data_IF_955706860279
#
_entry.id   IF_955706860279
#
_cell.length_a   1.000
_cell.length_b   1.000
_cell.length_c   1.000
_cell.angle_alpha   90.00
_cell.angle_beta   90.00
_cell.angle_gamma   90.00
#
_symmetry.space_group_name_H-M   'P 1'
#
loop_
_entity.id
_entity.type
_entity.pdbx_description
1 polymer ?
#
# COMPACT_ATOMS: atom_id res chain seq x y z
N UNK A 1 15.04 13.14 -16.53
CA UNK A 1 13.83 13.55 -15.26
C UNK A 1 13.20 12.39 -14.93
N UNK A 2 13.73 12.30 -13.39
CA UNK A 2 12.55 10.71 -12.65
C UNK A 2 11.40 11.40 -12.62
N UNK A 3 10.19 11.18 -13.31
CA UNK A 3 8.77 11.45 -13.12
C UNK A 3 8.57 10.79 -12.03
N UNK A 4 8.00 11.77 -10.43
CA UNK A 4 7.01 10.88 -10.18
C UNK A 4 5.87 10.31 -10.05
N UNK A 5 6.04 8.98 -9.81
CA UNK A 5 4.74 8.04 -10.11
C UNK A 5 3.90 8.29 -8.43
N UNK A 6 2.83 8.62 -8.87
CA UNK A 6 1.32 8.54 -7.73
C UNK A 6 0.63 7.10 -7.57
N UNK A 7 0.67 6.31 -7.43
CA UNK A 7 -0.03 5.16 -6.89
C UNK A 7 -1.40 5.14 -6.15
N UNK A 8 -2.72 4.94 -6.45
CA UNK A 8 -3.91 4.53 -5.62
C UNK A 8 -3.67 2.84 -5.67
N UNK A 9 -3.83 1.92 -4.72
CA UNK A 9 -3.71 0.66 -4.53
C UNK A 9 -5.28 0.51 -3.89
N UNK A 10 -6.07 0.24 -3.91
CA UNK A 10 -7.55 -0.66 -3.18
C UNK A 10 -7.19 -1.68 -2.92
N UNK A 11 -7.57 -1.98 -1.34
CA UNK A 11 -7.14 -3.13 -0.53
C UNK A 11 -8.64 -3.68 -0.37
N UNK A 12 -8.63 -4.82 -0.52
CA UNK A 12 -10.26 -5.55 0.52
C UNK A 12 -9.55 -6.00 1.85
N UNK A 13 -9.62 -5.53 3.09
CA UNK A 13 -9.65 -6.54 4.27
C UNK A 13 -9.98 -7.90 4.40
N UNK A 14 -8.84 -8.69 4.67
CA UNK A 14 -9.31 -10.01 5.22
C UNK A 14 -10.77 -10.11 6.52
N UNK A 15 -11.65 -10.67 5.60
CA UNK A 15 -12.59 -10.07 6.69
C UNK A 15 -12.96 -11.63 8.15
N UNK A 16 -12.28 -12.77 7.74
CA UNK A 16 -11.90 -13.68 8.74
C UNK A 16 -10.95 -13.00 9.77
N UNK A 17 -10.52 -12.13 10.09
CA UNK A 17 -9.46 -11.46 11.17
C UNK A 17 -9.88 -10.43 11.69
N UNK A 18 -9.66 -10.60 12.98
CA UNK A 18 -10.54 -9.06 13.65
C UNK A 18 -9.51 -7.62 12.91
N UNK A 19 -10.64 -6.93 12.71
CA UNK A 19 -10.55 -5.55 11.85
C UNK A 19 -9.53 -5.14 12.42
N UNK A 20 -9.32 -4.75 14.13
CA UNK A 20 -8.49 -4.13 14.53
C UNK A 20 -7.21 -4.79 14.08
N UNK A 21 -6.88 -5.71 14.33
CA UNK A 21 -5.45 -6.51 13.86
C UNK A 21 -5.18 -5.96 12.44
N UNK A 22 -5.85 -6.61 11.13
CA UNK A 22 -5.73 -5.88 10.15
C UNK A 22 -5.46 -4.52 9.39
N UNK A 23 -6.37 -3.33 10.44
CA UNK A 23 -5.61 -2.28 10.26
C UNK A 23 -4.38 -1.72 10.72
N UNK A 24 -4.04 -2.44 11.99
CA UNK A 24 -2.96 -1.98 12.57
C UNK A 24 -1.77 -2.54 11.39
N UNK A 25 -1.78 -4.13 10.95
CA UNK A 25 -1.28 -4.76 10.10
C UNK A 25 -1.07 -3.73 8.79
N UNK A 26 -2.05 -2.95 8.34
CA UNK A 26 -1.59 -2.25 6.79
C UNK A 26 -0.93 -0.77 7.59
N UNK A 27 -1.50 -0.15 8.86
CA UNK A 27 -0.37 1.30 9.32
C UNK A 27 1.00 0.47 9.38
N UNK A 28 1.02 -0.40 9.56
CA UNK A 28 2.66 -1.13 10.04
C UNK A 28 2.89 -1.48 8.81
N UNK A 29 2.96 -1.52 7.89
CA UNK A 29 3.07 -1.86 6.34
C UNK A 29 3.25 -0.50 5.95
N UNK A 30 2.34 0.24 6.10
CA UNK A 30 2.72 1.62 5.65
C UNK A 30 3.56 2.42 6.28
N UNK A 31 3.96 2.54 7.24
CA UNK A 31 5.39 2.71 7.81
C UNK A 31 6.20 2.25 7.45
N UNK A 32 6.34 0.97 7.30
CA UNK A 32 7.74 0.04 6.68
C UNK A 32 7.86 0.80 5.22
N UNK A 33 6.80 0.70 4.44
CA UNK A 33 6.83 1.74 3.04
C UNK A 33 7.52 3.13 2.98
N UNK A 34 7.60 3.54 3.95
CA UNK A 34 8.29 5.29 4.29
C UNK A 34 9.52 4.94 4.57
N UNK A 35 9.76 3.60 5.03
CA UNK A 35 11.91 3.73 5.25
C UNK A 35 12.30 3.01 3.72
N UNK A 36 11.59 2.85 2.86
CA UNK A 36 11.97 2.53 1.40
C UNK A 36 12.61 3.45 0.43
N UNK A 37 14.27 2.91 -0.02
CA UNK A 37 14.55 4.50 -0.70
C UNK A 37 13.50 4.66 -2.22
N UNK A 38 13.22 5.79 -2.19
CA UNK A 38 12.22 6.03 -3.32
C UNK A 38 10.90 6.27 -3.03
N UNK A 39 10.46 5.75 -1.79
CA UNK A 39 9.22 5.81 -1.82
C UNK A 39 8.98 7.43 -1.12
N UNK A 40 8.21 8.16 -1.16
CA UNK A 40 7.85 9.39 -0.84
C UNK A 40 6.93 9.59 0.18
N UNK A 41 6.05 8.27 -0.32
CA UNK A 41 4.32 8.39 0.55
C UNK A 41 4.01 7.09 0.51
N UNK A 42 3.47 6.93 1.95
CA UNK A 42 2.38 5.78 1.63
C UNK A 42 1.52 5.30 2.73
N UNK A 43 0.34 6.24 2.74
CA UNK A 43 -0.63 6.49 3.80
C UNK A 43 -2.08 5.77 3.45
N UNK A 44 -2.51 5.02 4.39
CA UNK A 44 -3.96 3.95 4.13
C UNK A 44 -5.17 5.05 5.02
N UNK A 45 -5.99 4.89 3.85
CA UNK A 45 -7.43 5.61 4.29
C UNK A 45 -8.58 4.61 4.32
N UNK A 46 -9.40 4.64 5.50
CA UNK A 46 -10.61 3.58 4.84
C UNK A 46 -12.04 4.21 4.86
N UNK A 47 -12.84 3.36 4.37
CA UNK A 47 -13.72 3.71 3.91
C UNK A 47 -15.24 3.61 4.99
N UNK A 48 -15.25 4.66 5.26
CA UNK A 48 -16.73 4.90 5.96
C UNK A 48 -18.28 4.05 5.74
N UNK A 49 -18.33 4.07 4.63
CA UNK A 49 -19.24 3.26 4.57
C UNK A 49 -19.28 1.35 3.78
N UNK A 50 -18.00 1.10 3.44
CA UNK A 50 -17.60 -0.43 3.49
C UNK A 50 -16.50 -0.42 4.65
N UNK A 51 -16.94 -1.13 5.08
CA UNK A 51 -15.60 -1.45 6.31
C UNK A 51 -14.23 -1.92 5.61
N UNK A 52 -14.96 -2.70 4.87
CA UNK A 52 -13.54 -3.60 4.33
C UNK A 52 -12.36 -3.26 2.87
N UNK A 53 -13.21 -2.15 2.50
CA UNK A 53 -12.72 -1.37 1.77
C UNK A 53 -11.66 -0.10 2.18
N UNK A 54 -10.02 -0.07 1.74
CA UNK A 54 -8.91 0.51 2.22
C UNK A 54 -8.35 0.84 1.19
N UNK A 55 -8.07 2.35 0.85
CA UNK A 55 -7.40 2.86 -0.27
C UNK A 55 -5.64 3.52 0.27
N UNK A 56 -4.81 2.83 -0.22
CA UNK A 56 -3.05 3.61 0.14
C UNK A 56 -3.13 4.61 -1.14
N UNK A 57 -2.39 5.39 -0.52
CA UNK A 57 -2.50 6.52 -1.37
C UNK A 57 -0.48 6.78 -1.27
N UNK A 58 0.54 6.34 -2.20
CA UNK A 58 1.53 6.28 -2.53
C UNK A 58 2.13 7.20 -3.44
N UNK A 59 3.30 7.60 -3.14
CA UNK A 59 3.96 8.36 -3.71
C UNK A 59 6.15 7.78 -4.18
N UNK A 60 5.99 7.66 -5.64
CA UNK A 60 7.52 7.23 -5.68
C UNK A 60 8.12 7.96 -6.14
N UNK A 61 9.58 8.28 -6.23
CA UNK A 61 10.30 9.22 -6.93
C UNK A 61 10.43 8.77 -8.59
N UNK A 62 10.30 7.38 -8.37
CA UNK A 62 10.40 6.54 -9.64
C UNK A 62 9.86 5.13 -10.33
N UNK A 63 9.56 4.58 -11.50
CA UNK A 63 9.38 3.14 -11.78
C UNK A 63 10.15 1.98 -10.80
N UNK A 64 11.38 2.32 -10.67
CA UNK A 64 12.17 1.67 -10.05
C UNK A 64 12.49 1.30 -8.59
N UNK A 65 11.99 2.26 -8.13
CA UNK A 65 11.23 2.45 -6.90
C UNK A 65 9.83 1.40 -6.57
N UNK A 66 8.95 1.27 -7.82
CA UNK A 66 8.03 0.81 -7.24
C UNK A 66 8.06 -0.89 -7.90
N UNK A 67 9.14 -1.06 -8.56
CA UNK A 67 9.48 -2.44 -8.70
C UNK A 67 10.19 -3.07 -7.39
N UNK A 68 10.92 -2.13 -6.70
CA UNK A 68 11.90 -2.60 -5.82
C UNK A 68 11.26 -2.58 -4.25
N UNK A 69 9.96 -2.00 -4.63
CA UNK A 69 8.84 -2.20 -3.34
C UNK A 69 8.10 -3.72 -3.21
N UNK A 70 7.69 -4.06 -4.38
CA UNK A 70 7.48 -5.63 -4.63
C UNK A 70 8.23 -6.50 -4.05
N UNK A 71 9.71 -6.21 -3.79
CA UNK A 71 10.78 -7.59 -3.36
C UNK A 71 11.16 -7.16 -2.09
N UNK A 72 10.72 -6.41 -1.68
CA UNK A 72 11.12 -5.68 0.19
C UNK A 72 10.25 -6.91 1.07
N UNK A 73 10.85 -7.37 1.97
CA UNK A 73 10.61 -7.92 3.08
C UNK A 73 9.49 -8.02 4.02
N UNK A 74 8.94 -6.49 4.27
CA UNK A 74 7.74 -6.45 4.37
C UNK A 74 6.87 -6.22 3.74
N UNK A 75 6.72 -6.19 2.42
CA UNK A 75 5.89 -6.49 1.26
C UNK A 75 5.39 -7.93 1.56
N UNK A 76 6.38 -8.68 1.34
CA UNK A 76 6.19 -10.11 0.83
C UNK A 76 5.83 -10.53 1.96
N UNK A 77 6.02 -10.67 3.67
CA UNK A 77 5.43 -10.80 4.81
C UNK A 77 3.83 -9.96 4.42
N UNK A 78 3.38 -9.28 4.21
CA UNK A 78 2.22 -8.25 4.49
C UNK A 78 1.54 -9.12 3.29
N UNK A 79 1.48 -9.65 2.36
CA UNK A 79 0.90 -10.71 1.50
C UNK A 79 1.04 -11.99 1.82
N UNK A 80 1.88 -12.43 2.44
CA UNK A 80 2.20 -13.96 3.22
C UNK A 80 1.15 -14.01 4.36
N UNK A 81 0.42 -12.73 5.37
CA UNK A 81 -0.20 -12.73 6.40
C UNK A 81 -1.77 -12.88 5.90
N UNK A 82 -1.83 -12.64 4.65
CA UNK A 82 -3.25 -12.68 3.95
C UNK A 82 -3.99 -11.29 5.04
N UNK A 83 -3.40 -10.17 4.98
CA UNK A 83 -4.17 -8.98 6.08
C UNK A 83 -5.27 -8.52 5.08
N UNK A 84 -4.98 -8.32 4.05
CA UNK A 84 -5.95 -7.70 2.82
C UNK A 84 -5.14 -8.07 1.58
N UNK A 85 -5.99 -8.40 0.38
CA UNK A 85 -5.73 -8.38 -0.73
C UNK A 85 -6.16 -7.38 -1.99
N UNK A 86 -4.92 -6.95 -2.92
CA UNK A 86 -5.09 -5.99 -3.89
C UNK A 86 -6.19 -6.29 -4.86
N UNK A 87 -7.48 -5.33 -4.33
CA UNK A 87 -7.89 -5.38 -5.91
C UNK A 87 -8.08 -5.15 -7.11
N UNK A 88 -7.44 -3.57 -7.09
CA UNK A 88 -6.86 -2.60 -8.36
C UNK A 88 -5.64 -2.05 -8.37
N UNK A 89 -5.14 -1.44 -8.91
CA UNK A 89 -4.14 -0.03 -8.35
C UNK A 89 -3.97 0.93 -9.87
N UNK A 90 -3.83 2.25 -9.77
CA UNK A 90 -3.95 2.59 -10.56
C UNK A 90 -2.80 4.01 -10.28
N UNK A 91 -2.19 4.28 -11.48
CA UNK A 91 -0.52 4.81 -11.60
C UNK A 91 -1.08 6.43 -12.24
N UNK A 92 -0.47 7.36 -11.65
CA UNK A 92 -0.73 9.06 -12.42
C UNK A 92 0.21 9.17 -12.10
N UNK A 93 1.19 9.63 -13.44
CA UNK A 93 1.92 11.02 -13.93
C UNK A 93 2.15 12.04 -13.70
N UNK A 94 2.76 13.17 -12.62
CA UNK A 94 2.58 14.58 -12.93
C UNK A 94 2.72 14.47 -14.35
N UNK A 95 2.31 16.09 -15.19
CA UNK A 95 2.75 16.16 -16.55
C UNK A 95 3.63 17.24 -16.53
#
# INVERSE_FOLDING_TARGET
>A
MSETIFVTAELKMNADKPRQQVVEAIEQFCLAMQSEAGCLQANATYDSKDPQRVILWERYENRTAIEAHFAMPHTQAFIAAEMAELVQAFETQAQ
#
